data_IF_725707573491
#
_entry.id   IF_725707573491
#
_cell.length_a   1.000
_cell.length_b   1.000
_cell.length_c   1.000
_cell.angle_alpha   90.00
_cell.angle_beta   90.00
_cell.angle_gamma   90.00
#
_symmetry.space_group_name_H-M   'P 1'
#
loop_
_entity.id
_entity.type
_entity.pdbx_description
1 polymer ?
#
# COMPACT_ATOMS: atom_id res chain seq x y z
N UNK A 1 -8.52 -17.27 -24.91
CA UNK A 1 -9.84 -16.50 -25.03
C UNK A 1 -10.00 -15.97 -25.79
N UNK A 2 -11.32 -15.87 -26.89
CA UNK A 2 -11.83 -14.91 -27.87
C UNK A 2 -12.04 -13.61 -27.48
N UNK A 3 -12.34 -12.74 -28.72
CA UNK A 3 -13.26 -11.19 -28.46
C UNK A 3 -14.20 -10.99 -27.93
N UNK A 4 -14.78 -12.87 -28.23
CA UNK A 4 -16.49 -12.60 -27.48
C UNK A 4 -16.48 -13.13 -25.85
N UNK A 5 -15.62 -13.79 -25.78
CA UNK A 5 -15.47 -14.60 -24.59
C UNK A 5 -15.13 -13.36 -23.84
N UNK A 6 -14.27 -12.40 -23.79
CA UNK A 6 -13.83 -11.43 -23.13
C UNK A 6 -14.84 -10.20 -23.08
N UNK A 7 -15.92 -9.75 -23.64
CA UNK A 7 -16.55 -9.25 -23.88
C UNK A 7 -18.03 -9.63 -22.97
N UNK A 8 -18.52 -10.88 -22.74
CA UNK A 8 -19.09 -11.71 -22.20
C UNK A 8 -19.10 -11.38 -20.66
N UNK A 9 -17.17 -11.93 -20.01
CA UNK A 9 -16.74 -11.72 -19.01
C UNK A 9 -16.75 -10.48 -18.49
N UNK A 10 -16.73 -9.33 -19.09
CA UNK A 10 -17.22 -8.14 -19.17
C UNK A 10 -18.42 -7.46 -18.27
N UNK A 11 -18.79 -7.98 -19.47
CA UNK A 11 -20.37 -7.97 -18.94
C UNK A 11 -20.63 -8.31 -17.67
N UNK A 12 -20.68 -9.39 -17.46
CA UNK A 12 -20.70 -10.24 -16.02
C UNK A 12 -20.11 -9.49 -14.65
N UNK A 13 -18.74 -9.45 -15.14
CA UNK A 13 -17.89 -8.14 -14.14
C UNK A 13 -18.75 -7.01 -13.44
N UNK A 14 -18.91 -6.19 -14.11
CA UNK A 14 -19.63 -4.85 -14.05
C UNK A 14 -20.83 -4.67 -14.02
N UNK A 15 -21.69 -5.76 -13.84
CA UNK A 15 -22.98 -5.90 -13.71
C UNK A 15 -22.97 -6.63 -12.56
N UNK A 16 -22.16 -7.46 -11.94
CA UNK A 16 -21.72 -8.03 -10.52
C UNK A 16 -21.44 -7.09 -9.10
N UNK A 17 -20.47 -6.05 -10.21
CA UNK A 17 -20.27 -5.31 -9.10
C UNK A 17 -21.01 -4.02 -9.08
N UNK A 18 -22.13 -3.95 -9.71
CA UNK A 18 -22.90 -2.95 -9.86
C UNK A 18 -22.73 -1.60 -10.30
N UNK A 19 -21.50 -1.68 -11.56
CA UNK A 19 -21.15 -0.42 -11.60
C UNK A 19 -19.89 0.29 -10.65
N UNK A 20 -19.80 0.24 -9.57
CA UNK A 20 -19.14 0.43 -7.95
C UNK A 20 -17.38 0.21 -9.09
N UNK A 21 -17.20 0.70 -10.19
CA UNK A 21 -15.69 0.79 -10.61
C UNK A 21 -14.48 1.44 -9.64
N UNK A 22 -15.61 2.83 -9.26
CA UNK A 22 -14.71 3.81 -8.68
C UNK A 22 -13.82 3.85 -7.16
N UNK A 23 -13.90 2.55 -6.74
CA UNK A 23 -13.56 2.10 -4.94
C UNK A 23 -11.76 2.39 -5.06
N UNK A 24 -11.60 3.13 -3.87
CA UNK A 24 -9.85 3.82 -4.08
C UNK A 24 -9.06 2.63 -3.57
N UNK A 25 -8.00 2.36 -4.30
CA UNK A 25 -7.28 1.14 -4.37
C UNK A 25 -5.66 1.55 -3.11
N UNK A 26 -4.99 0.67 -2.81
CA UNK A 26 -3.75 1.30 -2.08
C UNK A 26 -3.09 2.23 -2.84
N UNK A 27 -2.94 1.90 -3.91
CA UNK A 27 -2.49 3.30 -4.95
C UNK A 27 -2.87 5.04 -4.87
N UNK A 28 -4.02 4.82 -4.53
CA UNK A 28 -4.33 6.10 -4.56
C UNK A 28 -4.04 6.78 -2.77
N UNK A 29 -3.76 5.92 -1.91
CA UNK A 29 -3.51 6.08 -0.58
C UNK A 29 -1.96 6.58 -0.42
N UNK A 30 -1.16 5.55 -1.28
CA UNK A 30 0.34 5.42 -1.12
C UNK A 30 0.98 6.51 -2.05
N UNK A 31 0.83 7.40 -3.00
CA UNK A 31 1.02 8.68 -3.33
C UNK A 31 1.09 9.52 -2.59
N UNK A 32 -0.39 9.98 -2.08
CA UNK A 32 -0.40 10.80 -0.58
C UNK A 32 0.39 10.55 0.36
N UNK A 33 0.60 8.96 0.64
CA UNK A 33 1.37 9.13 1.89
C UNK A 33 3.03 8.91 1.77
N UNK A 34 3.18 8.58 0.81
CA UNK A 34 4.93 9.39 0.65
C UNK A 34 4.65 10.40 0.36
N UNK A 35 4.40 11.42 -0.53
CA UNK A 35 4.67 12.95 -0.27
C UNK A 35 4.58 13.30 0.75
N UNK A 36 4.10 12.80 2.47
CA UNK A 36 3.80 13.19 3.47
C UNK A 36 4.87 13.04 4.34
N UNK A 37 5.58 11.33 3.79
CA UNK A 37 6.88 10.81 4.35
C UNK A 37 7.65 12.05 4.05
N UNK A 38 8.43 12.25 2.72
CA UNK A 38 9.20 13.07 2.03
C UNK A 38 9.18 14.68 2.74
N UNK A 39 7.97 15.46 3.47
CA UNK A 39 8.03 16.30 3.62
C UNK A 39 8.91 16.12 5.14
N UNK A 40 9.29 14.96 5.50
CA UNK A 40 9.63 15.27 6.78
C UNK A 40 11.23 14.33 7.05
N UNK A 41 11.59 13.81 5.73
CA UNK A 41 12.86 13.07 6.05
C UNK A 41 13.56 13.59 5.16
N UNK A 42 15.05 13.10 5.25
CA UNK A 42 16.17 13.43 4.45
C UNK A 42 16.63 11.95 2.98
N UNK A 43 15.50 10.67 3.39
CA UNK A 43 15.67 9.80 2.90
C UNK A 43 15.41 10.46 1.14
N UNK A 44 16.53 9.52 0.03
CA UNK A 44 16.14 9.88 -1.42
C UNK A 44 14.73 9.87 -1.80
N UNK A 45 13.85 10.28 -2.68
CA UNK A 45 12.71 10.26 -3.07
C UNK A 45 12.08 9.27 -3.81
N UNK A 46 13.04 8.98 -4.63
CA UNK A 46 12.82 7.86 -5.62
C UNK A 46 13.24 6.71 -5.01
N UNK A 47 13.85 6.32 -4.21
CA UNK A 47 14.38 4.81 -3.33
C UNK A 47 13.01 4.21 -2.47
N UNK A 48 12.33 5.52 -1.73
CA UNK A 48 11.10 5.51 -0.99
C UNK A 48 10.58 5.45 -1.60
N UNK A 49 10.01 6.37 -2.63
CA UNK A 49 9.13 5.97 -3.90
C UNK A 49 8.59 4.10 -4.48
N UNK A 50 9.71 3.80 -5.28
CA UNK A 50 9.67 2.79 -5.48
C UNK A 50 9.43 1.51 -4.71
N UNK A 51 10.56 1.48 -3.65
CA UNK A 51 10.13 0.38 -2.50
C UNK A 51 9.34 0.39 -2.11
N UNK A 52 8.39 1.53 -1.49
CA UNK A 52 6.78 1.52 -1.21
C UNK A 52 5.93 1.22 -2.60
N UNK A 53 5.76 1.37 -3.16
CA UNK A 53 5.02 0.94 -4.79
C UNK A 53 5.15 -0.93 -4.62
N UNK A 54 6.69 -0.89 -4.88
CA UNK A 54 7.16 -2.84 -4.64
C UNK A 54 6.31 -3.47 -3.67
N UNK A 55 6.47 -2.43 -1.88
CA UNK A 55 5.79 -3.57 -0.95
C UNK A 55 4.26 -3.48 -1.21
N UNK A 56 3.64 -2.51 -1.56
CA UNK A 56 2.25 -2.54 -1.68
C UNK A 56 1.79 -3.48 -2.86
N UNK A 57 2.65 -3.34 -4.16
CA UNK A 57 2.03 -4.40 -5.44
C UNK A 57 2.60 -6.18 -4.62
N UNK A 58 3.65 -6.02 -3.82
CA UNK A 58 3.56 -7.61 -3.63
C UNK A 58 2.08 -8.13 -2.48
N UNK A 59 1.54 -7.30 -1.98
CA UNK A 59 0.59 -7.23 -1.23
C UNK A 59 -0.81 -7.89 -2.14
N UNK A 60 -0.75 -7.75 -3.24
CA UNK A 60 -1.95 -7.71 -4.36
C UNK A 60 -1.66 -9.02 -4.92
N UNK A 61 -1.00 -10.02 -5.23
CA UNK A 61 -0.20 -11.49 -5.20
C UNK A 61 -0.85 -12.46 -4.42
N UNK A 62 -0.69 -11.81 -3.24
CA UNK A 62 -0.88 -12.54 -1.35
C UNK A 62 -2.38 -12.01 -0.80
N UNK A 63 -3.33 -13.20 -1.09
CA UNK A 63 -4.51 -13.69 -0.82
C UNK A 63 -4.57 -13.11 0.58
N UNK A 64 -3.55 -13.52 1.71
CA UNK A 64 -4.15 -12.84 2.89
C UNK A 64 -4.18 -11.51 3.59
N UNK A 65 -3.80 -10.63 2.06
CA UNK A 65 -3.94 -9.32 2.96
C UNK A 65 -4.62 -8.91 2.14
N UNK A 66 -6.08 -9.60 1.74
CA UNK A 66 -7.29 -9.43 1.72
C UNK A 66 -7.89 -8.09 2.63
N UNK A 67 -7.77 -8.77 3.59
CA UNK A 67 -8.16 -8.53 5.39
C UNK A 67 -7.92 -6.83 5.42
N UNK A 68 -6.57 -6.55 4.97
CA UNK A 68 -6.18 -5.22 5.03
C UNK A 68 -7.37 -4.21 4.44
N UNK A 69 -7.26 -2.78 5.17
CA UNK A 69 -7.90 -2.06 4.27
C UNK A 69 -6.62 -1.63 3.57
N UNK A 70 -6.80 -1.11 2.16
CA UNK A 70 -6.31 -0.22 1.34
C UNK A 70 -5.04 0.60 1.54
N UNK A 71 -5.93 1.73 2.59
CA UNK A 71 -5.07 2.83 3.23
C UNK A 71 -4.24 2.17 4.30
N UNK A 72 -4.23 1.40 5.24
CA UNK A 72 -3.44 0.21 6.18
C UNK A 72 -2.40 -0.26 5.56
N UNK A 73 -2.49 -0.90 3.82
CA UNK A 73 -1.65 -1.63 3.14
C UNK A 73 -0.63 -0.38 2.93
N UNK A 74 -1.09 1.20 2.23
CA UNK A 74 -0.84 2.04 2.29
C UNK A 74 0.52 2.45 3.06
N UNK A 75 -0.26 2.77 4.16
CA UNK A 75 0.89 3.26 5.58
C UNK A 75 1.60 2.60 5.61
N UNK A 76 1.34 0.81 5.86
CA UNK A 76 2.53 0.04 6.46
C UNK A 76 3.87 0.07 5.28
N UNK A 77 3.45 0.20 3.98
CA UNK A 77 4.30 0.37 2.72
C UNK A 77 5.70 1.18 2.85
N UNK A 78 4.67 2.50 3.33
CA UNK A 78 5.24 3.52 3.55
C UNK A 78 6.60 3.66 5.09
N UNK A 79 5.90 2.89 6.22
CA UNK A 79 6.80 3.08 7.51
C UNK A 79 7.81 1.69 7.30
N UNK A 80 7.37 0.77 6.09
CA UNK A 80 8.40 -0.51 6.24
C UNK A 80 9.69 0.03 5.28
N UNK A 81 9.02 0.95 4.05
CA UNK A 81 9.55 1.63 2.95
C UNK A 81 10.85 2.18 3.83
N UNK A 82 10.56 3.35 4.62
CA UNK A 82 11.14 4.18 5.68
C UNK A 82 12.04 3.43 5.95
N UNK A 83 12.06 2.25 7.09
CA UNK A 83 12.52 1.50 8.30
C UNK A 83 13.90 1.19 7.22
N UNK A 84 13.32 0.26 6.18
CA UNK A 84 14.56 -0.45 5.02
C UNK A 84 15.38 0.25 4.79
N UNK A 85 14.94 2.13 4.49
CA UNK A 85 16.08 2.56 3.93
C UNK A 85 16.51 3.90 4.80
N UNK A 86 16.22 3.85 6.27
CA UNK A 86 16.81 4.68 7.09
C UNK A 86 16.33 4.08 8.37
N UNK A 87 17.61 3.67 9.39
CA UNK A 87 17.25 3.29 10.94
C UNK A 87 17.61 4.22 11.73
N UNK A 88 18.18 5.22 11.41
CA UNK A 88 18.55 6.19 12.45
C UNK A 88 17.48 6.79 13.20
N UNK A 89 16.19 7.19 13.12
CA UNK A 89 15.27 7.58 13.43
C UNK A 89 14.08 6.60 13.49
N UNK A 90 12.97 6.97 14.76
CA UNK A 90 11.44 6.14 14.14
C UNK A 90 11.42 6.40 13.19
N UNK A 91 10.31 5.50 11.94
CA UNK A 91 9.97 5.33 10.74
C UNK A 91 8.81 6.08 10.70
N UNK A 92 7.90 5.95 11.86
CA UNK A 92 6.60 6.90 12.03
C UNK A 92 6.84 8.37 12.55
N UNK A 93 5.92 9.52 12.34
CA UNK A 93 6.26 10.80 13.08
C UNK A 93 4.91 11.39 12.95
N UNK A 94 4.75 12.19 13.86
CA UNK A 94 3.22 13.04 14.04
C UNK A 94 2.82 13.70 12.26
N UNK A 95 3.43 13.93 11.34
CA UNK A 95 3.44 14.06 10.15
C UNK A 95 2.47 13.28 9.04
N UNK A 96 3.27 11.94 9.60
CA UNK A 96 2.64 10.94 8.93
C UNK A 96 1.49 10.14 9.52
N UNK A 97 1.35 10.58 10.99
CA UNK A 97 0.27 9.83 11.47
C UNK A 97 -1.15 10.99 11.59
N UNK A 98 -0.57 12.43 11.31
CA UNK A 98 -1.72 13.70 10.76
C UNK A 98 -2.47 13.22 9.56
N UNK A 99 -1.21 12.86 8.42
CA UNK A 99 -1.61 13.10 7.13
C UNK A 99 -2.46 10.86 6.79
N UNK A 100 -2.15 10.42 7.39
CA UNK A 100 -2.51 9.30 7.36
C UNK A 100 -3.65 8.42 8.71
N UNK A 101 -3.87 9.23 9.57
CA UNK A 101 -4.42 8.93 10.91
C UNK A 101 -4.35 7.27 11.19
N UNK A 102 -3.06 6.96 11.22
CA UNK A 102 -3.02 5.98 11.84
C UNK A 102 -1.67 6.28 12.77
N UNK A 103 -2.04 5.76 13.86
CA UNK A 103 -0.99 5.59 14.83
C UNK A 103 0.21 4.44 14.45
N UNK A 104 1.18 4.03 14.97
CA UNK A 104 2.48 3.14 14.89
C UNK A 104 1.46 1.88 15.38
N UNK A 105 1.02 1.80 16.42
CA UNK A 105 0.30 0.86 17.13
C UNK A 105 -0.77 0.00 16.12
N UNK A 106 -1.29 1.20 15.37
CA UNK A 106 -2.41 0.22 14.42
C UNK A 106 -1.70 -0.40 12.86
N UNK A 107 -0.66 -0.22 12.90
CA UNK A 107 0.33 -0.29 11.77
C UNK A 107 1.14 -1.72 12.08
N UNK A 108 1.44 -2.12 13.09
CA UNK A 108 2.14 -3.45 13.57
C UNK A 108 1.47 -4.57 13.45
N UNK A 109 0.47 -4.99 13.08
CA UNK A 109 -0.19 -6.39 12.69
C UNK A 109 0.68 -6.45 10.92
N UNK A 110 0.14 -4.57 10.20
CA UNK A 110 0.07 -5.04 8.35
C UNK A 110 1.42 -4.91 8.18
N UNK A 111 2.65 -4.31 8.93
CA UNK A 111 3.97 -4.19 8.85
C UNK A 111 4.63 -5.13 9.07
N UNK A 112 4.27 -6.11 10.25
CA UNK A 112 5.46 -7.19 10.55
C UNK A 112 4.56 -8.54 9.28
N UNK A 113 3.23 -8.83 8.82
CA UNK A 113 3.05 -9.34 8.22
C UNK A 113 3.26 -8.95 6.78
N UNK A 114 4.11 -7.33 6.01
CA UNK A 114 4.55 -7.48 4.97
C UNK A 114 5.58 -7.67 4.89
N UNK A 115 6.53 -7.37 6.13
CA UNK A 115 8.01 -7.37 6.42
C UNK A 115 8.22 -9.16 5.92
N UNK A 116 7.74 -10.13 6.61
CA UNK A 116 7.35 -11.29 6.44
C UNK A 116 7.03 -12.02 4.94
N UNK A 117 6.14 -11.28 4.17
CA UNK A 117 5.89 -11.58 2.40
C UNK A 117 7.09 -10.96 1.83
N UNK A 118 7.73 -10.39 2.22
CA UNK A 118 8.95 -9.50 1.37
C UNK A 118 10.15 -10.54 1.41
N UNK A 119 10.47 -10.88 3.05
CA UNK A 119 11.73 -12.18 3.30
C UNK A 119 11.72 -12.99 2.70
N UNK A 120 10.18 -13.67 1.88
CA UNK A 120 9.75 -14.94 1.76
C UNK A 120 9.41 -15.38 0.07
N UNK A 121 9.79 -13.64 -0.39
CA UNK A 121 9.74 -13.74 -1.78
C UNK A 121 10.88 -13.80 -2.07
#
# INVERSE_FOLDING_TARGET
>A
YTRLEVLSMEIQVVNFLHFRLSVPTTKTFLRRFIRAAQASDKVPHMEMEFLANYLAELTLVEYTFLRFMPSLIAASAVFLARWTLDQSNHPWNQTLEHYTRYETAALNTTVLAMEDLHLNT
#
